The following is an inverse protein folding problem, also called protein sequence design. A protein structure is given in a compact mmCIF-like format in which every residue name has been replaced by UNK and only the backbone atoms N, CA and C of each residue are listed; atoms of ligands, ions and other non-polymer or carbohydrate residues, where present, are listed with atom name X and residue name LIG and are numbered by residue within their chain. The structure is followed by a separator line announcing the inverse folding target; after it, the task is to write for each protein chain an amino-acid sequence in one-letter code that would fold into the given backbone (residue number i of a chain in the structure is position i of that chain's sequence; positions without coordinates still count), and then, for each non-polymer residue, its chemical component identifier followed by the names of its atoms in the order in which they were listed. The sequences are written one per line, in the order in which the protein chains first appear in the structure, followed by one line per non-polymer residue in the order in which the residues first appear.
data_IF_648740102009
#
_entry.id   IF_648740102009
#
_cell.length_a   1.000
_cell.length_b   1.000
_cell.length_c   1.000
_cell.angle_alpha   90.00
_cell.angle_beta   90.00
_cell.angle_gamma   90.00
#
_symmetry.space_group_name_H-M   'P 1'
#
loop_
_entity.id
_entity.type
_entity.pdbx_description
1 polymer ?
#
# COMPACT_ATOMS: atom_id res chain seq x y z
N UNK A 1 12.61 17.68 -7.65
CA UNK A 1 11.74 16.77 -6.91
C UNK A 1 10.46 17.26 -6.63
N UNK A 2 9.46 17.08 -6.21
CA UNK A 2 7.80 17.29 -5.53
C UNK A 2 7.65 16.73 -4.27
N UNK A 3 7.36 17.32 -3.48
CA UNK A 3 7.13 16.56 -1.84
C UNK A 3 6.42 15.17 -2.31
N UNK A 4 5.31 15.14 -2.71
CA UNK A 4 4.70 14.02 -3.25
C UNK A 4 5.62 12.64 -3.64
N UNK A 5 6.40 12.86 -4.32
CA UNK A 5 7.61 11.77 -4.95
C UNK A 5 8.32 11.51 -4.35
N UNK A 6 8.66 12.43 -3.14
CA UNK A 6 9.71 12.30 -2.36
C UNK A 6 9.36 10.85 -1.31
N UNK A 7 7.60 11.85 -0.77
CA UNK A 7 7.15 10.61 0.27
C UNK A 7 7.30 9.41 -0.62
N UNK A 8 6.67 9.22 -2.23
CA UNK A 8 6.53 7.95 -2.85
C UNK A 8 7.65 7.20 -2.84
N UNK A 9 8.89 7.83 -2.90
CA UNK A 9 10.16 7.17 -2.94
C UNK A 9 10.49 6.54 -1.72
N UNK A 10 10.50 8.03 -0.48
CA UNK A 10 11.05 7.24 0.95
C UNK A 10 9.95 5.79 1.04
N UNK A 11 8.90 6.26 0.66
CA UNK A 11 7.36 4.73 1.23
C UNK A 11 8.17 2.99 0.50
N UNK A 12 9.01 3.51 -0.92
CA UNK A 12 9.30 2.20 -1.47
C UNK A 12 10.63 1.90 -0.75
N UNK A 13 11.50 2.94 -0.38
CA UNK A 13 12.55 3.09 0.07
C UNK A 13 12.23 1.48 1.49
N UNK A 14 11.19 2.32 2.57
CA UNK A 14 10.97 1.93 4.10
C UNK A 14 10.17 0.18 3.42
N UNK A 15 9.54 0.05 2.56
CA UNK A 15 8.94 -1.18 2.12
C UNK A 15 9.41 -1.29 0.68
N UNK A 16 10.46 -2.09 0.59
CA UNK A 16 11.27 -2.73 -0.73
C UNK A 16 10.23 -3.54 -1.70
N UNK A 17 9.75 -4.04 -1.11
CA UNK A 17 9.21 -5.55 -1.50
C UNK A 17 7.07 -5.21 -1.34
N UNK A 18 6.51 -5.22 -2.06
CA UNK A 18 4.83 -5.73 -2.08
C UNK A 18 4.50 -6.71 -1.10
N UNK A 19 5.26 -7.34 -0.76
CA UNK A 19 5.23 -8.44 0.21
C UNK A 19 4.93 -8.12 1.61
N UNK A 20 5.50 -7.19 2.15
CA UNK A 20 5.89 -6.36 3.11
C UNK A 20 4.74 -5.54 3.13
N UNK A 21 4.53 -4.75 2.41
CA UNK A 21 3.04 -3.87 2.59
C UNK A 21 2.03 -4.76 3.16
N UNK A 22 1.46 -5.46 1.84
CA UNK A 22 0.18 -6.60 2.12
C UNK A 22 0.56 -7.39 3.66
N UNK A 23 1.62 -8.00 4.23
CA UNK A 23 1.59 -8.49 5.82
C UNK A 23 1.47 -7.14 6.51
N UNK A 24 1.93 -6.15 6.43
CA UNK A 24 1.27 -5.11 7.39
C UNK A 24 -0.12 -4.97 7.48
N UNK A 25 -0.66 -4.36 5.84
CA UNK A 25 -2.01 -4.66 5.63
C UNK A 25 -3.19 -5.75 6.15
N UNK A 26 -2.50 -6.67 6.22
CA UNK A 26 -2.62 -8.24 6.65
C UNK A 26 -3.23 -8.14 8.46
N UNK A 27 -1.71 -7.71 8.74
CA UNK A 27 -2.15 -7.92 10.24
C UNK A 27 -2.68 -6.47 10.98
N UNK A 28 -3.07 -5.94 10.35
CA UNK A 28 -3.97 -4.05 10.88
C UNK A 28 -5.18 -4.85 10.09
N UNK A 29 -5.78 -6.21 9.45
CA UNK A 29 -7.37 -6.55 9.04
C UNK A 29 -7.38 -7.24 10.42
N UNK A 30 -6.27 -8.54 10.10
CA UNK A 30 -6.75 -9.43 11.95
C UNK A 30 -6.99 -8.35 12.77
N UNK A 31 -5.72 -7.70 13.12
CA UNK A 31 -6.40 -6.78 14.54
C UNK A 31 -7.60 -6.03 14.50
N UNK A 32 -8.40 -5.45 13.04
CA UNK A 32 -9.65 -4.70 13.11
C UNK A 32 -10.64 -6.19 13.89
N UNK A 33 -10.48 -7.53 12.67
CA UNK A 33 -11.26 -8.36 12.98
C UNK A 33 -11.29 -8.53 14.19
N UNK A 34 -10.39 -8.74 15.26
CA UNK A 34 -10.18 -9.39 16.93
C UNK A 34 -10.46 -8.46 17.49
N UNK A 35 -10.77 -7.40 17.56
CA UNK A 35 -11.09 -6.43 17.99
C UNK A 35 -12.76 -6.44 18.49
N UNK A 36 -13.39 -5.68 19.65
CA UNK A 36 -14.48 -5.53 20.59
C UNK A 36 -15.08 -5.25 19.50
N UNK A 37 -14.40 -4.04 18.77
CA UNK A 37 -15.60 -3.30 18.02
C UNK A 37 -16.07 -3.91 16.82
N UNK A 38 -15.02 -5.53 16.23
CA UNK A 38 -15.90 -6.14 14.93
C UNK A 38 -16.65 -6.68 15.80
N UNK A 39 -17.40 -6.55 16.69
CA UNK A 39 -18.54 -7.55 17.58
C UNK A 39 -19.72 -6.99 17.24
N UNK A 40 -19.45 -5.41 17.05
CA UNK A 40 -21.19 -4.68 16.14
C UNK A 40 -20.98 -4.84 15.06
N UNK A 41 -19.90 -5.11 14.14
CA UNK A 41 -20.58 -5.24 12.66
C UNK A 41 -21.22 -5.64 12.32
N UNK A 42 -21.95 -5.41 11.26
CA UNK A 42 -22.96 -6.74 10.49
C UNK A 42 -22.03 -7.43 9.15
N UNK A 43 -23.21 -8.26 8.86
CA UNK A 43 -21.87 -9.37 7.76
C UNK A 43 -21.39 -8.50 6.48
N UNK A 44 -22.12 -7.19 6.42
CA UNK A 44 -21.81 -6.27 5.71
C UNK A 44 -20.71 -5.18 5.55
N UNK A 45 -20.02 -5.05 6.83
CA UNK A 45 -19.38 -4.47 7.11
C UNK A 45 -17.94 -5.44 7.26
N UNK A 46 -18.08 -6.46 8.09
CA UNK A 46 -17.03 -8.07 7.67
C UNK A 46 -16.92 -7.76 6.15
N UNK A 47 -17.84 -7.84 4.74
CA UNK A 47 -18.00 -7.95 3.99
C UNK A 47 -16.79 -7.14 3.44
N UNK A 48 -17.20 -5.80 3.41
CA UNK A 48 -16.23 -4.26 3.06
C UNK A 48 -15.11 -4.47 3.40
N UNK A 49 -14.91 -4.76 4.52
CA UNK A 49 -13.29 -4.82 4.84
C UNK A 49 -12.54 -5.84 4.77
N UNK A 50 -13.25 -6.99 4.29
CA UNK A 50 -11.83 -8.05 3.81
C UNK A 50 -12.07 -7.05 2.47
N UNK A 51 -13.17 -7.16 1.23
CA UNK A 51 -13.24 -6.47 0.27
C UNK A 51 -11.69 -5.50 -0.27
N UNK A 52 -11.95 -4.86 0.70
CA UNK A 52 -10.66 -3.75 0.62
C UNK A 52 -9.42 -4.21 0.83
N UNK A 53 -9.45 -5.16 1.77
CA UNK A 53 -8.25 -5.73 1.83
C UNK A 53 -7.55 -6.28 0.79
N UNK A 54 -8.42 -7.03 -0.10
CA UNK A 54 -8.19 -7.38 -1.41
C UNK A 54 -7.82 -6.72 -2.55
N UNK A 55 -8.58 -5.60 -2.84
CA UNK A 55 -8.21 -4.22 -3.50
C UNK A 55 -6.74 -3.94 -3.10
N UNK A 56 -6.72 -3.22 -1.62
CA UNK A 56 -5.14 -2.84 -1.57
C UNK A 56 -4.36 -3.72 -1.54
N UNK A 57 -4.51 -5.59 -1.49
CA UNK A 57 -3.33 -6.13 -2.45
C UNK A 57 -3.04 -5.94 -3.79
N UNK A 58 -4.57 -5.80 -4.56
CA UNK A 58 -3.61 -5.75 -5.70
C UNK A 58 -3.33 -4.40 -6.51
N UNK A 59 -3.88 -3.22 -5.24
CA UNK A 59 -3.19 -2.04 -5.82
C UNK A 59 -1.61 -2.20 -4.98
N UNK A 60 -1.12 -2.68 -4.15
CA UNK A 60 0.20 -2.61 -3.87
C UNK A 60 0.92 -3.02 -4.89
N UNK A 61 0.02 -4.27 -5.61
CA UNK A 61 1.18 -5.09 -6.57
C UNK A 61 0.90 -4.64 -7.62
N UNK A 62 0.04 -3.24 -8.25
CA UNK A 62 0.19 -2.67 -9.21
C UNK A 62 1.14 -1.46 -9.04
N UNK A 63 1.21 -1.20 -8.19
CA UNK A 63 1.88 0.29 -7.17
C UNK A 63 3.54 -0.29 -7.40
N UNK A 64 3.74 -1.36 -6.90
CA UNK A 64 5.47 -1.94 -6.65
C UNK A 64 5.87 -2.69 -8.51
N UNK A 65 4.90 -2.35 -9.49
CA UNK A 65 5.59 -2.93 -10.62
C UNK A 65 5.18 -1.66 -11.67
N UNK A 66 4.75 -0.55 -11.12
CA UNK A 66 5.04 0.65 -11.82
C UNK A 66 5.64 2.16 -11.39
N UNK A 67 5.63 2.06 -9.94
CA UNK A 67 6.72 3.37 -9.53
C UNK A 67 8.01 3.23 -9.44
N UNK A 68 8.44 1.98 -9.27
CA UNK A 68 10.12 2.15 -9.53
C UNK A 68 10.24 2.52 -10.68
N UNK A 69 9.98 2.22 -12.02
CA UNK A 69 10.67 2.63 -13.28
C UNK A 69 10.43 3.86 -13.25
N UNK A 70 9.01 4.79 -13.30
CA UNK A 70 8.14 5.87 -13.08
C UNK A 70 9.80 6.52 -12.09
N UNK A 71 9.59 6.16 -11.07
CA UNK A 71 11.11 7.18 -10.67
C UNK A 71 12.13 7.27 -10.73
N UNK A 72 12.78 6.25 -11.80
CA UNK A 72 14.15 5.82 -12.18
C UNK A 72 13.75 7.09 -13.67
N UNK A 73 13.02 7.00 -14.31
CA UNK A 73 12.80 8.11 -15.39
C UNK A 73 13.19 9.38 -14.51
N UNK A 74 11.69 9.84 -13.49
CA UNK A 74 12.26 10.99 -13.06
C UNK A 74 13.66 11.65 -12.58
N UNK A 75 14.62 10.92 -11.92
CA UNK A 75 15.76 11.35 -11.46
C UNK A 75 16.60 11.42 -12.70
N UNK A 76 16.56 10.24 -13.70
CA UNK A 76 17.37 10.60 -14.72
C UNK A 76 17.42 12.03 -15.89
N UNK A 77 15.62 12.27 -15.27
CA UNK A 77 15.40 13.87 -16.31
C UNK A 77 16.25 14.69 -15.46
N UNK A 78 16.58 14.89 -14.12
CA UNK A 78 16.93 15.75 -13.66
C UNK A 78 18.46 15.72 -13.51
N UNK A 79 18.97 14.88 -13.83
CA UNK A 79 20.77 14.76 -14.80
C UNK A 79 20.75 15.39 -16.32
N UNK A 80 19.52 15.62 -16.93
CA UNK A 80 19.94 16.30 -18.60
C UNK A 80 19.94 17.78 -18.62
N UNK A 81 20.20 18.66 -17.15
CA UNK A 81 19.79 20.07 -17.06
C UNK A 81 21.12 20.62 -16.56
#
# INVERSE_FOLDING_TARGET
MSQSIEKIKQFMDWYPEAGEVKTVIWNLLEAAMASPNADTWSANDRSNVMFFYSRMGEFMDAAYVVVPPLLQILSSSELKD
#
